data_IF_568588870339
#
_entry.id   IF_568588870339
#
_cell.length_a   1.000
_cell.length_b   1.000
_cell.length_c   1.000
_cell.angle_alpha   90.00
_cell.angle_beta   90.00
_cell.angle_gamma   90.00
#
_symmetry.space_group_name_H-M   'P 1'
#
loop_
_entity.id
_entity.type
_entity.pdbx_description
1 polymer ?
#
# COMPACT_ATOMS: atom_id res chain seq x y z
N UNK A 1 28.89 -40.88 -25.41
CA UNK A 1 28.69 -41.03 -23.65
C UNK A 1 27.51 -40.77 -23.35
N UNK A 2 26.78 -41.44 -22.61
CA UNK A 2 25.43 -41.94 -22.17
C UNK A 2 25.69 -40.56 -20.99
N UNK A 3 24.97 -39.77 -20.49
CA UNK A 3 25.05 -39.41 -19.04
C UNK A 3 24.54 -40.41 -17.96
N UNK A 4 25.38 -40.21 -16.93
CA UNK A 4 24.88 -41.35 -15.76
C UNK A 4 23.41 -41.59 -15.35
N UNK A 5 22.80 -39.98 -15.88
CA UNK A 5 21.46 -39.66 -15.07
C UNK A 5 20.50 -39.21 -15.91
N UNK A 6 20.15 -40.23 -16.64
CA UNK A 6 18.82 -40.08 -17.57
C UNK A 6 17.59 -40.01 -16.53
N UNK A 7 17.27 -39.06 -16.32
CA UNK A 7 15.67 -39.13 -15.87
C UNK A 7 14.65 -39.29 -16.73
N UNK A 8 13.64 -40.16 -16.58
CA UNK A 8 12.14 -40.22 -17.59
C UNK A 8 11.69 -38.93 -17.29
N UNK A 9 10.84 -38.33 -18.04
CA UNK A 9 9.85 -37.03 -17.92
C UNK A 9 8.94 -37.97 -16.65
N UNK A 10 8.63 -39.05 -16.65
CA UNK A 10 7.72 -40.02 -16.04
C UNK A 10 8.38 -40.00 -14.64
N UNK A 11 9.68 -39.94 -14.25
CA UNK A 11 10.64 -40.11 -12.99
C UNK A 11 10.45 -38.47 -12.78
N UNK A 12 10.70 -37.94 -13.77
CA UNK A 12 10.71 -36.16 -12.56
C UNK A 12 9.73 -35.64 -12.32
N UNK A 13 8.35 -36.16 -12.97
CA UNK A 13 6.99 -35.69 -12.58
C UNK A 13 6.76 -36.19 -11.53
N UNK A 14 7.14 -37.30 -11.33
CA UNK A 14 7.05 -38.09 -9.68
C UNK A 14 7.89 -37.38 -8.81
N UNK A 15 8.68 -36.94 -8.86
CA UNK A 15 9.62 -36.57 -7.86
C UNK A 15 9.57 -34.86 -7.47
N UNK A 16 8.83 -34.44 -8.38
CA UNK A 16 8.31 -33.13 -8.72
C UNK A 16 6.93 -33.13 -7.85
N UNK A 17 6.07 -33.92 -7.61
CA UNK A 17 4.87 -34.20 -8.04
C UNK A 17 4.03 -33.21 -8.31
N UNK A 18 4.26 -33.42 -9.51
CA UNK A 18 3.26 -32.58 -10.81
C UNK A 18 3.02 -33.77 -11.85
N UNK A 19 1.91 -33.44 -12.40
CA UNK A 19 1.17 -33.99 -13.69
C UNK A 19 2.31 -34.34 -14.71
N UNK A 20 2.52 -34.82 -15.35
CA UNK A 20 2.74 -35.25 -17.42
C UNK A 20 2.26 -33.75 -17.56
N UNK A 21 0.77 -33.78 -17.93
CA UNK A 21 0.14 -32.39 -18.38
C UNK A 21 0.96 -30.79 -18.27
N UNK A 22 1.05 -31.21 -16.49
CA UNK A 22 1.48 -29.76 -16.15
C UNK A 22 3.36 -29.22 -16.45
N UNK A 23 4.02 -30.59 -16.71
CA UNK A 23 5.27 -30.78 -17.07
C UNK A 23 5.45 -30.47 -18.85
N UNK A 24 4.04 -30.55 -19.31
CA UNK A 24 4.48 -30.21 -21.02
C UNK A 24 3.46 -28.94 -21.62
N UNK A 25 3.03 -28.33 -20.27
CA UNK A 25 2.28 -27.48 -20.18
C UNK A 25 3.24 -25.94 -20.42
N UNK A 26 4.61 -26.25 -19.60
CA UNK A 26 5.68 -25.24 -19.70
C UNK A 26 6.09 -24.08 -21.10
N UNK A 27 6.23 -24.57 -21.83
CA UNK A 27 6.77 -23.73 -23.32
C UNK A 27 6.19 -22.87 -23.93
N UNK A 28 4.43 -23.01 -23.73
CA UNK A 28 3.48 -23.02 -25.15
C UNK A 28 3.26 -21.55 -25.03
N UNK A 29 3.28 -20.99 -23.69
CA UNK A 29 3.35 -19.25 -23.66
C UNK A 29 4.16 -18.11 -23.90
N UNK A 30 5.32 -18.41 -24.19
CA UNK A 30 6.52 -17.93 -25.05
C UNK A 30 6.33 -17.83 -26.38
N UNK A 31 5.80 -18.65 -26.94
CA UNK A 31 5.60 -18.85 -28.54
C UNK A 31 4.35 -18.77 -29.19
N UNK A 32 3.33 -18.12 -28.03
CA UNK A 32 2.22 -17.94 -29.00
C UNK A 32 1.64 -16.36 -29.13
N UNK A 33 2.72 -15.70 -28.29
CA UNK A 33 3.01 -13.87 -28.71
C UNK A 33 3.45 -13.78 -29.87
N UNK A 34 3.03 -12.89 -30.87
CA UNK A 34 3.68 -12.27 -31.98
C UNK A 34 4.59 -11.22 -31.26
N UNK A 35 5.92 -11.02 -32.08
CA UNK A 35 7.08 -9.93 -31.43
C UNK A 35 6.70 -8.82 -31.37
N UNK A 36 5.66 -8.58 -31.90
CA UNK A 36 4.82 -6.84 -32.25
C UNK A 36 3.72 -6.95 -30.49
N UNK A 37 3.13 -7.74 -30.37
CA UNK A 37 2.93 -7.84 -28.83
C UNK A 37 3.74 -7.62 -28.13
N UNK A 38 4.12 -8.71 -27.74
CA UNK A 38 5.80 -8.89 -27.34
C UNK A 38 6.20 -7.03 -27.00
N UNK A 39 6.47 -6.32 -27.86
CA UNK A 39 7.06 -5.13 -27.76
C UNK A 39 5.93 -4.30 -27.24
N UNK A 40 5.06 -4.24 -27.77
CA UNK A 40 4.20 -3.32 -27.25
C UNK A 40 3.42 -3.49 -25.59
N UNK A 41 3.87 -4.78 -25.06
CA UNK A 41 3.46 -5.29 -23.89
C UNK A 41 4.75 -4.36 -22.98
N UNK A 42 6.39 -4.67 -23.17
CA UNK A 42 6.71 -4.32 -23.03
C UNK A 42 7.26 -2.65 -22.87
N UNK A 43 6.70 -2.39 -23.82
CA UNK A 43 6.56 -0.42 -23.78
C UNK A 43 5.33 -0.01 -22.67
N UNK A 44 4.27 -0.82 -22.28
CA UNK A 44 3.72 -0.34 -20.95
C UNK A 44 3.92 -0.71 -19.95
N UNK A 45 4.96 -1.66 -19.86
CA UNK A 45 5.19 -2.14 -18.58
C UNK A 45 6.43 -1.04 -18.14
N UNK A 46 7.23 -0.72 -18.91
CA UNK A 46 8.51 0.41 -18.82
C UNK A 46 8.01 1.58 -18.87
N UNK A 47 6.86 2.35 -18.87
CA UNK A 47 5.82 3.17 -18.53
C UNK A 47 5.38 3.12 -17.35
N UNK A 48 4.60 1.74 -16.50
CA UNK A 48 3.96 1.74 -15.39
C UNK A 48 5.36 1.65 -14.62
N UNK A 49 6.40 1.35 -14.80
CA UNK A 49 7.72 0.93 -14.47
C UNK A 49 8.54 2.29 -13.50
N UNK A 50 8.47 3.25 -14.51
CA UNK A 50 8.50 4.82 -14.89
C UNK A 50 8.09 5.61 -14.24
N UNK A 51 6.64 5.36 -13.84
CA UNK A 51 5.72 5.80 -12.74
C UNK A 51 5.35 5.76 -11.38
N UNK A 52 5.39 4.13 -11.12
CA UNK A 52 5.49 3.25 -10.01
C UNK A 52 6.88 2.58 -9.83
N UNK A 53 7.89 2.73 -9.86
CA UNK A 53 8.93 1.14 -9.58
C UNK A 53 8.69 0.72 -9.32
N UNK A 54 8.16 0.48 -8.11
CA UNK A 54 7.71 -0.96 -7.40
C UNK A 54 6.91 -1.85 -8.01
N UNK A 55 5.97 -1.32 -8.34
CA UNK A 55 4.37 -1.92 -9.36
C UNK A 55 4.55 -3.20 -9.56
N UNK A 56 3.64 -3.90 -8.77
CA UNK A 56 3.74 -5.75 -9.33
C UNK A 56 3.09 -5.96 -10.59
N UNK A 57 3.40 -6.96 -10.98
CA UNK A 57 2.62 -7.29 -12.26
C UNK A 57 1.05 -6.88 -12.23
N UNK A 58 0.89 -8.35 -11.31
CA UNK A 58 -0.92 -8.18 -11.05
C UNK A 58 -1.75 -6.77 -11.20
N UNK A 59 -1.17 -5.84 -10.21
CA UNK A 59 -1.82 -4.23 -10.42
C UNK A 59 -1.12 -3.67 -12.20
N UNK A 60 -0.03 -3.74 -12.80
CA UNK A 60 -0.14 -3.67 -13.83
C UNK A 60 -0.65 -4.04 -15.22
N UNK A 61 -1.25 -5.25 -14.81
CA UNK A 61 -2.61 -6.12 -15.81
C UNK A 61 -3.78 -5.60 -15.58
N UNK A 62 -4.27 -5.15 -14.46
CA UNK A 62 -5.11 -4.28 -14.32
C UNK A 62 -5.31 -3.11 -14.83
N UNK A 63 -4.35 -2.15 -15.27
CA UNK A 63 -4.41 -1.04 -15.91
C UNK A 63 -4.64 -0.88 -17.55
N UNK A 64 -4.07 -2.45 -18.41
CA UNK A 64 -3.91 -2.79 -19.42
C UNK A 64 -4.34 -3.88 -19.87
N UNK A 65 -4.62 -4.45 -19.00
CA UNK A 65 -4.68 -6.08 -19.31
C UNK A 65 -5.73 -6.31 -19.98
N UNK A 66 -6.79 -5.77 -19.85
CA UNK A 66 -8.08 -5.49 -21.62
C UNK A 66 -7.97 -5.26 -22.50
N UNK A 67 -6.71 -5.08 -22.61
CA UNK A 67 -6.08 -4.58 -24.23
C UNK A 67 -5.39 -6.03 -24.62
N UNK A 68 -5.10 -6.67 -23.68
CA UNK A 68 -4.10 -8.17 -23.74
C UNK A 68 -4.87 -9.08 -24.66
N UNK A 69 -4.20 -9.47 -25.61
CA UNK A 69 -5.11 -10.88 -26.54
C UNK A 69 -4.95 -12.19 -25.41
N UNK A 70 -4.71 -12.54 -24.49
CA UNK A 70 -4.18 -13.25 -23.52
C UNK A 70 -5.18 -12.75 -21.97
N UNK A 71 -5.25 -14.11 -21.36
CA UNK A 71 -5.88 -13.93 -20.22
C UNK A 71 -5.24 -13.48 -19.51
N UNK A 72 -5.60 -13.24 -18.10
CA UNK A 72 -4.81 -12.71 -16.84
C UNK A 72 -3.48 -13.05 -16.18
N UNK A 73 -3.73 -14.61 -15.88
CA UNK A 73 -2.76 -15.45 -15.13
C UNK A 73 -1.41 -15.61 -16.37
N UNK A 74 -1.83 -15.74 -17.72
CA UNK A 74 -0.94 -15.82 -18.76
C UNK A 74 -0.22 -14.59 -18.90
N UNK A 75 -0.76 -13.34 -19.13
CA UNK A 75 -0.35 -12.12 -19.09
C UNK A 75 0.73 -11.41 -17.87
N UNK A 76 0.13 -12.36 -16.24
CA UNK A 76 1.25 -12.45 -15.31
C UNK A 76 2.36 -12.82 -15.18
N UNK A 77 2.55 -14.13 -16.11
CA UNK A 77 3.23 -15.03 -16.28
C UNK A 77 4.35 -14.25 -17.46
N UNK A 78 3.80 -13.95 -18.07
CA UNK A 78 4.62 -13.05 -19.74
C UNK A 78 4.95 -11.48 -18.85
N UNK A 79 4.60 -11.13 -17.98
CA UNK A 79 5.61 -10.09 -17.35
C UNK A 79 7.00 -10.73 -16.61
N UNK A 80 5.79 -11.54 -15.30
CA UNK A 80 7.25 -11.95 -15.46
C UNK A 80 8.73 -12.57 -15.76
N UNK A 81 8.61 -13.59 -16.38
CA UNK A 81 9.31 -13.78 -17.65
C UNK A 81 10.19 -12.45 -18.46
N UNK A 82 9.46 -11.53 -18.51
CA UNK A 82 10.34 -10.55 -18.98
C UNK A 82 11.06 -9.85 -17.88
N UNK A 83 10.78 -10.26 -16.94
CA UNK A 83 11.69 -9.57 -15.86
C UNK A 83 11.31 -8.39 -14.89
N UNK A 84 9.87 -8.33 -15.05
CA UNK A 84 9.40 -7.48 -14.26
C UNK A 84 8.67 -8.02 -12.99
N UNK A 85 9.14 -8.96 -12.50
CA UNK A 85 9.44 -9.51 -11.00
C UNK A 85 9.96 -8.09 -10.15
N UNK A 86 8.69 -7.64 -9.04
CA UNK A 86 9.31 -6.91 -8.02
C UNK A 86 9.88 -7.80 -6.74
N UNK A 87 11.30 -6.78 -6.91
CA UNK A 87 12.38 -7.81 -5.39
C UNK A 87 11.99 -6.72 -4.35
N UNK A 88 11.43 -6.95 -3.61
CA UNK A 88 11.30 -6.01 -2.40
C UNK A 88 12.15 -6.07 -1.47
N UNK A 89 13.25 -4.97 -0.84
CA UNK A 89 14.57 -5.30 0.26
C UNK A 89 13.58 -6.13 1.16
N UNK A 90 14.75 -6.72 1.80
CA UNK A 90 14.29 -7.06 3.46
C UNK A 90 14.09 -6.47 4.16
N UNK A 91 12.54 -5.96 4.94
CA UNK A 91 12.65 -4.90 5.95
C UNK A 91 13.04 -5.80 7.16
N UNK A 92 14.36 -4.86 7.88
CA UNK A 92 14.80 -4.49 9.24
C UNK A 92 14.06 -3.78 9.62
N UNK A 93 12.64 -3.99 10.11
CA UNK A 93 11.89 -2.62 11.14
C UNK A 93 11.93 -3.98 12.42
N UNK A 94 12.30 -2.52 13.89
CA UNK A 94 12.44 -2.94 14.79
C UNK A 94 10.76 -2.42 15.46
N UNK A 95 9.50 -2.91 15.61
CA UNK A 95 8.61 -2.46 15.63
C UNK A 95 8.90 -1.39 17.15
N UNK A 96 8.54 -0.31 16.98
CA UNK A 96 8.48 1.22 17.86
C UNK A 96 7.34 0.83 19.28
N UNK A 97 7.94 1.26 20.46
CA UNK A 97 7.34 1.23 21.07
C UNK A 97 6.31 2.16 21.48
N UNK A 98 4.95 1.47 21.50
CA UNK A 98 3.59 2.37 21.56
C UNK A 98 4.00 3.54 23.04
N UNK A 99 3.48 4.87 22.46
CA UNK A 99 3.86 5.83 23.83
C UNK A 99 2.21 5.53 24.68
N UNK A 100 1.66 6.18 25.57
CA UNK A 100 1.25 6.64 26.51
C UNK A 100 -0.34 7.21 25.31
N UNK A 101 -1.35 6.30 25.38
CA UNK A 101 -2.22 6.91 24.49
C UNK A 101 -3.16 7.81 25.57
N UNK A 102 -3.51 9.23 24.86
CA UNK A 102 -3.86 10.20 25.59
C UNK A 102 -5.75 10.06 24.79
N UNK A 103 -6.08 9.49 23.68
CA UNK A 103 -7.20 9.57 23.06
C UNK A 103 -7.52 8.25 22.80
N UNK A 104 -9.30 7.46 23.46
CA UNK A 104 -9.47 5.96 23.28
C UNK A 104 -9.42 5.72 21.76
N UNK A 105 -9.38 4.29 21.81
CA UNK A 105 -8.96 4.02 19.96
C UNK A 105 -11.12 4.05 19.89
N UNK A 106 -11.14 4.65 18.90
CA UNK A 106 -12.81 4.70 18.28
C UNK A 106 -13.25 4.24 16.95
N UNK A 107 -12.15 3.54 16.97
CA UNK A 107 -11.90 2.61 15.69
C UNK A 107 -12.83 0.90 15.64
N UNK A 108 -12.64 0.44 17.20
CA UNK A 108 -12.57 -0.69 17.88
C UNK A 108 -14.41 -0.79 17.18
N UNK A 109 -14.75 -2.07 16.08
CA UNK A 109 -15.71 -2.59 15.73
C UNK A 109 -16.63 -1.26 14.83
N UNK A 110 -15.27 -0.46 14.32
CA UNK A 110 -16.50 0.49 13.69
C UNK A 110 -16.89 0.07 12.12
N UNK A 111 -17.96 0.21 11.70
CA UNK A 111 -18.23 0.22 10.11
C UNK A 111 -17.96 1.41 9.29
N UNK A 112 -17.48 1.42 8.32
CA UNK A 112 -17.31 2.68 7.34
C UNK A 112 -17.51 2.59 6.18
N UNK A 113 -19.02 2.91 5.23
CA UNK A 113 -19.94 3.46 4.53
C UNK A 113 -19.61 4.33 3.93
N UNK A 114 -18.90 4.94 4.29
CA UNK A 114 -18.57 6.76 3.15
C UNK A 114 -17.11 7.15 3.52
N UNK A 115 -17.01 8.13 2.29
CA UNK A 115 -15.89 9.03 2.45
C UNK A 115 -16.15 10.11 3.80
N UNK A 116 -14.75 10.54 4.29
CA UNK A 116 -14.45 11.60 5.48
C UNK A 116 -15.66 10.72 6.67
N UNK A 117 -15.73 9.40 6.59
CA UNK A 117 -15.99 8.87 8.14
C UNK A 117 -14.76 9.32 8.98
N UNK A 118 -13.45 8.00 8.33
CA UNK A 118 -12.59 8.27 9.38
C UNK A 118 -11.15 8.23 8.57
N UNK A 119 -10.49 8.68 9.12
CA UNK A 119 -8.91 9.36 8.38
C UNK A 119 -7.94 8.59 9.53
N UNK A 120 -6.56 7.96 8.59
CA UNK A 120 -5.86 7.00 9.41
C UNK A 120 -4.64 8.33 9.03
N UNK A 121 -3.90 8.27 10.10
CA UNK A 121 -2.88 9.61 9.56
C UNK A 121 -1.41 9.06 10.15
N UNK A 122 0.06 8.77 9.35
CA UNK A 122 1.04 8.27 9.94
C UNK A 122 2.02 9.26 9.63
N UNK A 123 3.26 9.36 9.87
CA UNK A 123 4.73 9.88 9.96
C UNK A 123 5.56 8.74 9.41
N UNK A 124 6.28 8.63 8.40
CA UNK A 124 7.48 7.98 8.43
C UNK A 124 8.55 9.27 8.21
N UNK A 125 9.87 8.27 8.11
CA UNK A 125 11.59 8.62 8.19
C UNK A 125 12.03 8.59 6.70
N UNK A 126 12.56 9.46 6.11
CA UNK A 126 13.29 9.40 4.50
C UNK A 126 14.58 10.03 5.23
N UNK A 127 15.46 9.19 4.83
CA UNK A 127 16.93 9.16 4.94
C UNK A 127 17.49 9.44 3.77
N UNK A 128 18.45 10.72 3.89
CA UNK A 128 19.53 10.68 2.47
C UNK A 128 20.57 11.44 3.37
N UNK A 129 21.62 10.25 3.01
CA UNK A 129 22.70 10.20 3.90
C UNK A 129 23.00 10.15 4.97
N UNK A 130 23.30 11.05 5.79
CA UNK A 130 22.80 11.47 7.11
C UNK A 130 21.47 12.65 7.74
N UNK A 131 21.43 13.10 6.73
CA UNK A 131 20.07 13.90 7.10
C UNK A 131 18.98 13.12 6.54
N UNK A 132 18.07 13.63 7.63
CA UNK A 132 16.68 12.82 8.74
C UNK A 132 15.40 13.47 7.62
N UNK A 133 14.77 12.99 7.20
CA UNK A 133 13.47 13.88 6.71
C UNK A 133 12.49 13.55 7.16
N UNK A 134 11.09 13.90 7.03
CA UNK A 134 9.81 13.62 7.18
C UNK A 134 8.88 13.74 6.37
N UNK A 135 7.76 12.13 6.66
CA UNK A 135 6.84 12.51 5.10
C UNK A 135 5.74 12.63 6.40
N UNK A 136 4.43 13.08 6.36
CA UNK A 136 3.39 13.02 6.31
C UNK A 136 2.28 12.89 6.05
N UNK A 137 1.63 11.93 6.02
CA UNK A 137 0.30 11.50 5.19
C UNK A 137 -0.97 11.18 6.19
N UNK A 138 -2.31 11.38 5.50
CA UNK A 138 -3.66 11.35 5.94
C UNK A 138 -4.29 10.75 4.91
N UNK A 139 -4.96 9.65 5.19
CA UNK A 139 -5.25 8.57 4.09
C UNK A 139 -7.17 8.48 4.64
N UNK A 140 -7.97 8.80 3.64
CA UNK A 140 -9.42 8.52 4.17
C UNK A 140 -9.54 6.60 3.80
N UNK A 141 -10.00 6.28 4.65
CA UNK A 141 -9.95 4.91 4.91
C UNK A 141 -10.84 4.35 4.11
N UNK A 142 -11.73 4.95 3.96
CA UNK A 142 -13.10 4.33 2.81
C UNK A 142 -12.50 4.82 1.11
N UNK A 143 -12.31 5.65 0.60
CA UNK A 143 -11.57 5.90 -0.69
C UNK A 143 -10.46 5.74 -0.83
N UNK A 144 -9.60 5.37 0.25
CA UNK A 144 -7.92 5.06 0.38
C UNK A 144 -7.47 6.42 -0.54
N UNK A 145 -8.30 7.54 -0.55
CA UNK A 145 -7.11 8.12 -1.08
C UNK A 145 -6.24 9.09 0.34
N UNK A 146 -4.99 9.39 -0.47
CA UNK A 146 -4.46 10.48 0.96
C UNK A 146 -5.48 11.68 0.21
N UNK A 147 -5.79 12.54 1.68
CA UNK A 147 -6.13 13.61 1.47
C UNK A 147 -5.79 14.42 2.20
N UNK A 148 -4.39 14.27 2.82
CA UNK A 148 -3.40 15.54 3.52
C UNK A 148 -2.14 14.51 3.36
N UNK A 149 -0.98 15.50 3.16
CA UNK A 149 0.39 15.22 2.94
C UNK A 149 1.63 16.37 2.86
N UNK A 150 2.57 16.12 3.35
CA UNK A 150 3.68 17.02 3.35
C UNK A 150 5.29 16.36 3.57
N UNK A 151 6.55 16.75 3.26
CA UNK A 151 7.82 16.67 4.11
C UNK A 151 8.62 17.64 4.13
N UNK A 152 8.48 17.62 5.23
CA UNK A 152 9.40 18.44 5.90
C UNK A 152 10.90 17.97 6.86
N UNK A 153 11.49 19.07 7.00
CA UNK A 153 13.21 18.90 8.01
C UNK A 153 13.04 18.69 8.71
N UNK A 154 12.05 18.96 9.83
CA UNK A 154 11.57 18.95 11.41
C UNK A 154 10.46 18.02 11.73
N UNK A 155 10.47 17.43 12.65
CA UNK A 155 9.27 16.60 13.68
C UNK A 155 8.65 17.62 14.37
N UNK A 156 7.97 18.53 14.09
CA UNK A 156 7.22 19.50 14.96
C UNK A 156 6.09 19.76 14.64
N UNK A 157 5.22 19.80 15.60
CA UNK A 157 3.22 19.87 15.65
C UNK A 157 2.93 20.65 14.90
N UNK A 158 3.38 21.83 14.33
CA UNK A 158 3.10 22.88 13.25
C UNK A 158 2.93 22.16 11.67
N UNK A 159 3.77 21.29 11.54
CA UNK A 159 3.90 20.14 10.04
C UNK A 159 2.69 19.77 10.00
N UNK A 160 2.35 18.69 11.18
CA UNK A 160 1.36 18.04 11.50
C UNK A 160 -0.02 18.91 11.02
N UNK A 161 -0.47 20.19 11.79
CA UNK A 161 -1.59 20.89 11.71
C UNK A 161 -1.50 21.61 10.12
N UNK A 162 -0.38 21.43 9.16
CA UNK A 162 -0.56 21.87 8.03
C UNK A 162 -1.12 21.14 7.23
N UNK A 163 -0.73 19.70 7.46
CA UNK A 163 -1.38 18.55 6.66
C UNK A 163 -2.55 18.03 6.94
N UNK A 164 -3.37 18.52 8.26
CA UNK A 164 -4.42 18.51 8.65
C UNK A 164 -5.01 19.40 7.83
N UNK A 165 -4.99 20.88 7.93
CA UNK A 165 -5.62 21.55 7.43
C UNK A 165 -5.69 21.57 6.08
N UNK A 166 -4.58 20.76 5.11
CA UNK A 166 -4.82 20.66 3.80
C UNK A 166 -6.09 19.65 3.64
N UNK A 167 -5.94 18.42 4.64
CA UNK A 167 -7.35 17.55 4.11
C UNK A 167 -8.23 18.18 4.24
N UNK A 168 -8.57 18.99 5.54
CA UNK A 168 -9.73 19.97 6.16
C UNK A 168 -9.94 20.56 4.39
N UNK A 169 -9.48 21.49 3.86
CA UNK A 169 -9.43 22.19 2.81
C UNK A 169 -10.08 21.33 1.77
N UNK A 170 -9.60 20.27 1.64
CA UNK A 170 -9.83 19.32 0.34
C UNK A 170 -11.41 18.75 0.86
N UNK A 171 -11.74 18.29 1.86
CA UNK A 171 -12.61 17.68 2.15
C UNK A 171 -14.00 18.65 1.85
N UNK A 172 -13.75 19.89 3.15
CA UNK A 172 -14.76 20.68 3.13
C UNK A 172 -15.30 21.11 1.30
N UNK A 173 -14.57 20.78 0.29
CA UNK A 173 -15.60 21.20 -0.75
C UNK A 173 -16.26 20.29 -1.47
N UNK A 174 -16.45 19.12 -0.70
CA UNK A 174 -17.31 17.83 -0.71
C UNK A 174 -18.47 17.81 0.04
N UNK A 175 -18.42 18.21 1.08
CA UNK A 175 -19.34 17.96 2.34
C UNK A 175 -18.70 18.47 3.81
N UNK A 176 -19.79 18.32 4.90
CA UNK A 176 -19.57 18.47 6.41
C UNK A 176 -18.97 17.37 6.72
N UNK A 177 -17.68 17.61 7.81
CA UNK A 177 -16.64 16.81 8.37
C UNK A 177 -17.24 16.31 9.69
N UNK A 178 -18.38 16.65 10.30
CA UNK A 178 -19.47 15.86 11.82
C UNK A 178 -19.01 15.03 11.19
N UNK A 179 -18.56 14.43 12.81
CA UNK A 179 -18.27 12.97 12.83
C UNK A 179 -17.23 12.23 12.15
N UNK A 180 -16.76 13.28 11.88
CA UNK A 180 -15.33 12.48 11.37
C UNK A 180 -14.40 12.24 12.52
N UNK A 181 -13.56 10.56 12.32
CA UNK A 181 -12.87 10.55 13.40
C UNK A 181 -11.03 9.83 12.55
N UNK A 182 -10.37 11.16 13.41
CA UNK A 182 -9.12 11.21 12.95
C UNK A 182 -8.30 10.65 14.05
N UNK A 183 -7.73 9.28 13.12
CA UNK A 183 -7.12 8.03 14.09
C UNK A 183 -5.71 8.24 13.66
N UNK A 184 -4.58 8.01 14.56
CA UNK A 184 -3.50 8.54 14.83
C UNK A 184 -2.41 7.33 15.66
N UNK A 185 -1.09 7.07 15.19
CA UNK A 185 -0.48 6.45 16.70
C UNK A 185 -0.35 7.60 17.27
N UNK A 186 0.12 7.13 18.59
CA UNK A 186 0.49 8.21 20.17
C UNK A 186 1.34 9.17 19.49
N UNK A 187 1.51 9.28 18.84
CA UNK A 187 2.51 10.59 18.22
C UNK A 187 2.28 11.84 19.26
N UNK A 188 3.46 12.93 19.78
CA UNK A 188 3.12 13.81 20.85
C UNK A 188 2.69 14.87 19.77
N UNK A 189 2.93 14.65 18.62
CA UNK A 189 2.23 15.75 17.53
C UNK A 189 0.88 16.20 17.22
N UNK A 190 0.29 14.72 17.69
CA UNK A 190 -0.87 14.60 17.63
C UNK A 190 -1.81 15.29 18.75
N UNK A 191 -1.32 15.23 19.88
CA UNK A 191 -1.34 15.34 21.16
C UNK A 191 -1.24 17.31 21.62
N UNK A 192 -0.76 17.80 20.49
CA UNK A 192 -0.57 19.68 20.71
C UNK A 192 -1.59 20.02 21.02
N UNK A 193 -0.84 21.22 21.57
CA UNK A 193 -2.45 22.00 22.01
C UNK A 193 -3.23 22.81 20.39
N UNK A 194 -2.46 23.32 19.54
CA UNK A 194 -2.19 23.56 17.81
C UNK A 194 -3.25 22.33 17.12
N UNK A 195 -2.83 21.26 17.27
CA UNK A 195 -3.77 20.00 16.99
C UNK A 195 -5.06 19.71 17.10
N UNK A 196 -5.10 19.92 18.97
CA UNK A 196 -6.16 19.55 18.96
C UNK A 196 -7.30 20.79 19.04
N UNK A 197 -6.83 22.22 18.88
CA UNK A 197 -7.71 23.13 18.61
C UNK A 197 -7.81 23.01 17.05
N UNK A 198 -7.18 22.82 16.02
CA UNK A 198 -7.69 22.36 14.77
C UNK A 198 -9.27 21.20 14.73
N UNK A 199 -8.63 20.26 15.37
CA UNK A 199 -9.55 19.55 15.57
C UNK A 199 -10.55 19.78 16.05
N UNK A 200 -11.18 20.63 17.41
CA UNK A 200 -12.21 21.07 17.69
C UNK A 200 -12.76 21.96 16.82
N UNK A 201 -12.00 22.92 16.33
CA UNK A 201 -13.14 23.78 15.41
C UNK A 201 -13.42 23.26 14.11
N UNK A 202 -13.17 22.07 13.92
CA UNK A 202 -14.27 21.09 12.84
C UNK A 202 -15.08 20.03 13.34
N UNK A 203 -14.70 20.24 14.52
CA UNK A 203 -15.79 18.40 15.09
C UNK A 203 -15.26 17.34 14.48
N UNK A 204 -13.80 17.53 14.40
CA UNK A 204 -12.91 15.91 14.48
C UNK A 204 -12.75 15.26 15.72
N UNK A 205 -13.32 13.97 15.59
CA UNK A 205 -13.12 13.11 16.39
C UNK A 205 -11.50 12.66 16.63
N UNK A 206 -10.63 12.99 17.83
CA UNK A 206 -9.69 12.26 17.91
C UNK A 206 -9.60 10.81 18.42
N UNK A 207 -8.97 10.37 17.55
CA UNK A 207 -8.18 8.69 18.00
C UNK A 207 -7.51 8.20 17.74
N UNK A 208 -6.73 7.37 18.78
CA UNK A 208 -5.50 6.90 18.56
C UNK A 208 -5.37 5.07 18.88
N UNK A 209 -4.62 4.57 18.33
CA UNK A 209 -3.76 3.45 18.21
C UNK A 209 -2.93 2.84 19.40
N UNK A 210 -3.21 1.96 20.21
CA UNK A 210 -1.65 1.74 20.81
C UNK A 210 -1.13 0.69 19.77
N UNK A 211 -1.19 -0.22 19.17
CA UNK A 211 -0.30 -1.07 18.35
C UNK A 211 -0.45 -0.76 16.76
N UNK A 212 0.60 -0.65 15.91
CA UNK A 212 0.84 -0.13 14.66
C UNK A 212 -0.14 -1.13 13.64
N UNK A 213 -0.71 -1.97 13.91
CA UNK A 213 -1.78 -2.68 13.28
C UNK A 213 -3.33 -2.52 13.47
N UNK A 214 -3.70 -1.62 14.45
CA UNK A 214 -4.53 -0.42 14.45
C UNK A 214 -4.66 0.30 13.55
N UNK A 215 -3.29 0.73 12.87
CA UNK A 215 -3.90 2.26 12.07
C UNK A 215 -3.08 1.60 10.41
N UNK A 216 -3.55 0.26 10.13
CA UNK A 216 -3.40 -0.58 8.63
C UNK A 216 -3.27 0.44 7.19
N UNK A 217 -4.43 1.34 7.56
CA UNK A 217 -4.22 2.31 5.78
C UNK A 217 -3.65 3.65 6.28
N UNK A 218 -2.75 4.00 7.01
CA UNK A 218 -1.81 5.33 7.05
C UNK A 218 -0.24 4.20 7.10
N UNK A 219 -0.18 3.03 7.60
CA UNK A 219 0.76 2.48 7.61
C UNK A 219 0.92 1.78 5.59
N UNK A 220 0.18 1.29 5.17
CA UNK A 220 0.05 0.97 4.10
C UNK A 220 0.29 1.60 3.09
N UNK A 221 0.03 3.21 3.21
CA UNK A 221 0.14 4.34 2.60
C UNK A 221 1.65 4.81 2.82
N UNK A 222 2.22 5.25 4.14
CA UNK A 222 3.67 4.98 4.17
C UNK A 222 4.60 3.79 3.25
N UNK A 223 4.30 2.62 3.46
CA UNK A 223 4.99 1.27 2.96
C UNK A 223 4.65 1.98 1.48
N UNK A 224 3.60 2.28 0.96
CA UNK A 224 3.40 2.17 -0.69
C UNK A 224 4.18 3.44 -1.31
N UNK A 225 4.04 4.75 -0.68
CA UNK A 225 4.86 6.00 -1.16
C UNK A 225 5.95 5.91 -1.05
N UNK A 226 6.61 5.47 0.44
CA UNK A 226 8.24 5.35 0.49
C UNK A 226 9.03 4.29 -0.02
N UNK A 227 8.42 3.04 -0.08
CA UNK A 227 9.12 2.04 -0.72
C UNK A 227 8.75 2.12 -2.54
N UNK A 228 7.38 2.40 -2.40
CA UNK A 228 7.31 2.25 -3.71
C UNK A 228 7.45 3.25 -5.15
N UNK A 229 7.80 4.51 -4.00
CA UNK A 229 8.38 5.36 -5.23
C UNK A 229 9.65 6.37 -4.72
N UNK A 230 9.31 6.61 -3.43
CA UNK A 230 10.63 7.40 -2.83
C UNK A 230 11.77 6.86 -2.97
N UNK A 231 12.13 5.49 -2.31
CA UNK A 231 13.33 4.40 -2.03
C UNK A 231 13.85 4.47 -3.67
N UNK A 232 12.82 4.06 -4.25
CA UNK A 232 13.72 4.58 -5.67
C UNK A 232 13.75 5.71 -6.86
N UNK A 233 13.23 6.32 -6.41
CA UNK A 233 13.25 7.82 -7.22
C UNK A 233 14.64 8.80 -6.72
N UNK A 234 15.15 7.93 -5.16
CA UNK A 234 16.10 8.21 -4.14
C UNK A 234 16.16 9.98 -3.89
N UNK A 235 15.28 11.21 -3.76
CA UNK A 235 15.55 12.41 -3.62
C UNK A 235 16.51 12.90 -2.94
N UNK A 236 17.07 13.79 -3.04
CA UNK A 236 18.24 14.16 -2.82
C UNK A 236 18.45 15.63 -1.74
N UNK A 237 17.19 16.50 -1.78
CA UNK A 237 17.09 17.17 -0.51
C UNK A 237 15.49 17.61 -0.46
N UNK A 238 15.38 18.31 0.46
CA UNK A 238 13.52 18.48 1.12
C UNK A 238 12.83 18.88 -0.28
N UNK A 239 13.87 19.60 -1.04
CA UNK A 239 12.75 19.86 -2.48
C UNK A 239 12.43 19.22 -3.58
N UNK A 240 13.20 18.10 -3.50
CA UNK A 240 13.15 16.81 -4.09
C UNK A 240 11.83 16.08 -3.46
N UNK A 241 12.46 15.73 -2.35
CA UNK A 241 11.92 15.27 -1.72
C UNK A 241 9.74 15.44 -1.65
N UNK A 242 9.60 17.21 -1.96
CA UNK A 242 8.05 17.46 -1.77
C UNK A 242 7.86 17.36 -3.23
N UNK A 243 8.51 17.72 -4.45
CA UNK A 243 8.13 17.05 -5.88
C UNK A 243 8.37 15.73 -6.03
N UNK A 244 8.69 14.97 -5.43
CA UNK A 244 8.85 13.61 -5.59
C UNK A 244 7.56 13.00 -5.00
N UNK A 245 7.23 13.54 -3.41
CA UNK A 245 5.70 13.17 -3.08
C UNK A 245 4.54 13.65 -3.55
N UNK A 246 4.56 14.61 -3.94
CA UNK A 246 3.56 15.31 -5.34
C UNK A 246 2.93 14.31 -5.91
N UNK A 247 4.25 14.04 -7.12
CA UNK A 247 4.15 12.97 -8.04
C UNK A 247 3.77 11.48 -7.65
N UNK A 248 4.44 10.74 -6.69
CA UNK A 248 3.75 9.87 -6.10
C UNK A 248 2.35 9.83 -5.49
N UNK A 249 1.76 10.84 -4.86
CA UNK A 249 0.42 11.09 -4.64
C UNK A 249 -0.48 11.14 -5.40
N UNK A 250 -0.26 11.64 -6.33
CA UNK A 250 -0.95 11.92 -7.78
C UNK A 250 -1.23 10.94 -8.62
N UNK A 251 -0.02 9.99 -8.18
CA UNK A 251 -0.48 8.71 -9.15
C UNK A 251 -1.25 7.67 -8.22
N UNK A 252 -0.55 7.82 -6.86
CA UNK A 252 -1.53 6.76 -5.96
C UNK A 252 -3.02 7.43 -6.17
N UNK A 253 -3.72 8.38 -6.27
CA UNK A 253 -4.56 9.26 -6.00
C UNK A 253 -5.50 9.13 -7.82
N UNK A 254 -4.95 8.99 -8.24
CA UNK A 254 -5.63 9.31 -9.99
C UNK A 254 -5.31 8.10 -10.96
N UNK A 255 -4.66 7.62 -10.75
CA UNK A 255 -3.96 6.38 -11.57
C UNK A 255 -4.20 5.03 -11.44
N UNK A 256 -3.37 5.07 -9.84
CA UNK A 256 -3.29 3.84 -9.24
C UNK A 256 -4.55 3.05 -9.30
N UNK A 257 -4.91 1.81 -9.75
CA UNK A 257 -6.27 1.45 -9.12
C UNK A 257 -5.82 0.41 -7.70
N UNK A 258 -6.93 0.14 -7.24
CA UNK A 258 -7.34 -0.56 -6.25
C UNK A 258 -8.54 -1.73 -6.64
N UNK A 259 -7.94 -2.59 -6.26
CA UNK A 259 -8.59 -4.14 -6.42
C UNK A 259 -9.98 -3.62 -5.07
N UNK A 260 -9.84 -3.35 -4.11
CA UNK A 260 -10.95 -3.32 -3.05
C UNK A 260 -11.75 -2.21 -3.37
N UNK A 261 -11.77 -1.07 -4.69
CA UNK A 261 -12.69 -0.50 -5.16
C UNK A 261 -13.13 -0.44 -6.59
N UNK A 262 -12.77 -2.06 -6.63
CA UNK A 262 -13.31 -2.19 -7.83
C UNK A 262 -12.51 -1.84 -9.16
N UNK A 263 -11.17 -2.09 -8.87
CA UNK A 263 -10.12 -1.76 -9.73
C UNK A 263 -10.34 -0.83 -10.43
N UNK A 264 -10.69 0.79 -9.76
CA UNK A 264 -10.26 1.91 -10.06
C UNK A 264 -9.23 2.56 -8.83
N UNK A 265 -8.79 3.78 -9.38
CA UNK A 265 -8.21 4.91 -8.59
C UNK A 265 -8.97 5.62 -7.79
N UNK A 266 -8.80 5.98 -6.44
CA UNK A 266 -9.42 6.31 -5.12
C UNK A 266 -10.21 7.84 -5.95
N UNK A 267 -9.65 8.85 -6.22
CA UNK A 267 -10.28 9.54 -7.02
C UNK A 267 -11.90 9.45 -7.79
N UNK A 268 -11.06 8.26 -9.04
CA UNK A 268 -12.25 7.60 -9.63
C UNK A 268 -13.71 7.04 -9.04
N UNK A 269 -13.09 6.47 -7.85
CA UNK A 269 -14.15 6.00 -6.33
C UNK A 269 -14.85 7.01 -5.93
N UNK A 270 -13.85 8.24 -5.48
CA UNK A 270 -14.70 9.03 -4.85
C UNK A 270 -15.71 9.82 -5.88
N UNK A 271 -15.32 10.28 -6.64
CA UNK A 271 -16.19 10.49 -8.39
C UNK A 271 -17.51 10.24 -8.08
N UNK A 272 -17.42 8.57 -8.35
CA UNK A 272 -18.65 7.70 -8.51
C UNK A 272 -19.96 7.97 -7.40
N UNK A 273 -19.15 8.23 -6.24
CA UNK A 273 -19.55 8.14 -4.98
C UNK A 273 -20.49 9.73 -4.78
N UNK A 274 -20.41 10.46 -5.53
CA UNK A 274 -20.67 11.55 -5.96
C UNK A 274 -21.97 11.94 -6.27
N UNK A 275 -22.09 10.91 -7.87
CA UNK A 275 -22.78 10.93 -8.84
C UNK A 275 -24.06 10.14 -8.63
N UNK A 276 -23.78 8.93 -7.78
CA UNK A 276 -24.86 7.98 -7.47
C UNK A 276 -24.15 7.13 -6.36
N UNK A 277 -24.88 7.57 -5.19
CA UNK A 277 -24.90 6.88 -3.66
C UNK A 277 -24.98 5.36 -3.62
N UNK A 278 -25.73 4.68 -4.66
CA UNK A 278 -26.26 3.32 -4.74
C UNK A 278 -25.89 2.43 -5.69
N UNK A 279 -24.94 3.09 -6.22
CA UNK A 279 -23.64 2.47 -6.92
C UNK A 279 -22.53 1.35 -6.23
N UNK A 280 -22.40 2.34 -5.27
CA UNK A 280 -21.61 1.47 -4.36
C UNK A 280 -21.85 1.00 -2.92
N UNK A 281 -22.50 0.36 -2.58
CA UNK A 281 -22.55 -0.64 -1.09
C UNK A 281 -21.53 -1.32 -0.83
N UNK A 282 -20.34 -0.55 0.26
CA UNK A 282 -19.19 -1.25 0.50
C UNK A 282 -19.07 -0.83 1.59
N UNK A 283 -18.81 -1.85 2.63
CA UNK A 283 -18.70 -1.16 3.98
C UNK A 283 -17.80 -2.19 5.07
N UNK A 284 -16.94 -1.18 4.99
CA UNK A 284 -15.42 -1.28 5.55
C UNK A 284 -15.98 -1.65 7.24
N UNK A 285 -15.94 -2.94 7.51
CA UNK A 285 -15.41 -3.43 8.98
C UNK A 285 -14.01 -3.39 9.33
N UNK A 286 -13.64 -2.29 10.23
CA UNK A 286 -12.85 -2.17 10.55
C UNK A 286 -12.16 -3.12 12.01
N UNK A 287 -11.61 -4.22 12.08
CA UNK A 287 -11.31 -5.13 12.72
C UNK A 287 -10.00 -5.17 13.12
N UNK A 288 -9.34 -4.86 14.36
CA UNK A 288 -8.56 -5.43 14.88
C UNK A 288 -7.50 -6.68 14.55
N UNK A 289 -6.27 -6.00 13.58
CA UNK A 289 -5.72 -7.57 13.13
C UNK A 289 -5.16 -7.87 14.96
N UNK A 290 -5.88 -9.47 15.41
CA UNK A 290 -4.74 -9.55 16.56
C UNK A 290 -3.83 -10.52 16.08
N UNK A 291 -2.45 -10.26 16.57
CA UNK A 291 -1.27 -10.88 16.24
C UNK A 291 -1.57 -12.01 16.31
N UNK A 292 -1.32 -13.20 15.37
CA UNK A 292 -1.22 -14.69 15.63
C UNK A 292 -0.17 -14.72 16.83
N UNK A 293 -0.25 -15.09 18.23
CA UNK A 293 0.40 -15.41 18.97
C UNK A 293 2.27 -16.10 18.25
N UNK A 294 3.29 -15.60 18.76
CA UNK A 294 4.23 -16.46 18.59
C UNK A 294 4.15 -17.62 18.36
N UNK A 295 4.15 -18.56 17.77
CA UNK A 295 3.88 -19.95 17.68
C UNK A 295 4.92 -20.23 18.61
N UNK A 296 5.58 -20.82 19.84
CA UNK A 296 6.15 -21.41 20.65
C UNK A 296 7.04 -22.46 19.71
N UNK A 297 7.97 -22.02 19.78
CA UNK A 297 9.16 -23.11 18.87
C UNK A 297 9.08 -24.30 19.88
N UNK A 298 8.31 -25.13 19.90
CA UNK A 298 8.77 -26.35 19.72
C UNK A 298 10.29 -27.02 19.88
N UNK A 299 11.00 -26.79 21.02
CA UNK A 299 12.41 -27.18 21.17
C UNK A 299 12.61 -28.71 21.45
N UNK A 300 12.08 -29.50 20.44
CA UNK A 300 12.52 -30.80 20.53
C UNK A 300 14.11 -31.15 21.62
N UNK A 301 13.46 -30.86 22.55
CA UNK A 301 14.86 -31.35 23.82
C UNK A 301 14.58 -33.25 23.22
N UNK A 302 15.36 -33.48 22.61
CA UNK A 302 15.52 -34.94 23.05
C UNK A 302 15.93 -35.19 24.27
N UNK A 303 15.04 -36.14 24.93
CA UNK A 303 15.50 -36.62 26.16
C UNK A 303 16.67 -38.19 25.79
N UNK A 304 17.60 -38.01 26.33
CA UNK A 304 18.45 -39.19 26.43
C UNK A 304 18.98 -39.42 27.48
N UNK A 305 17.65 -40.82 27.65
CA UNK A 305 17.59 -41.98 28.44
C UNK A 305 18.84 -42.57 28.70
N UNK A 306 19.36 -41.70 29.56
CA UNK A 306 20.36 -43.51 30.76
C UNK A 306 20.16 -44.57 30.97
#
# INVERSE_FOLDING_TARGET
MKHPYSFTVRSACEILEVTRQAYYKKPAVKEALDGHVIQLVCDELIKARKRCPTRGCRSMYGDFGDRLPIGRDKSIAVFMDLGFRVRYPKRYGKATQSGTRMFPNLLEKKNVNGINQVWQADMAHYLYGETKLYTIYITDVYSQEIVGYGAYDSNIAENYVQVLEQAIYKAKQSKSLKGLIHHSDGGRQYESDSYKAVCRRHKISQSMCMYSYENPYAEKTNDLINNGYLNSWKPKSLKELKESQDKAVYDHNTRRRKQALGNISPVRFRNLLKKDRNTVEYTLKLKPRIPEQPREKITNKTLILT
#
